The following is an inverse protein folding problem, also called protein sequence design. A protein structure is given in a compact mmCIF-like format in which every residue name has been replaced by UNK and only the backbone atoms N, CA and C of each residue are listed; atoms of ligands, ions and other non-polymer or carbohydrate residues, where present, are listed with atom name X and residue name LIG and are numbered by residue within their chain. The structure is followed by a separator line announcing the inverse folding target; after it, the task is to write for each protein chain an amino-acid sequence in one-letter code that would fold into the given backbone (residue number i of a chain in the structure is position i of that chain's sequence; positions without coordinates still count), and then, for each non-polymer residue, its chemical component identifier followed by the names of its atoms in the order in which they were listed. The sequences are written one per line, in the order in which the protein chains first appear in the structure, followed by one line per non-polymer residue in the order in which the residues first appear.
data_IF_289545547503
#
_entry.id   IF_289545547503
#
_cell.length_a   1.000
_cell.length_b   1.000
_cell.length_c   1.000
_cell.angle_alpha   90.00
_cell.angle_beta   90.00
_cell.angle_gamma   90.00
#
_symmetry.space_group_name_H-M   'P 1'
#
loop_
_entity.id
_entity.type
_entity.pdbx_description
1 polymer ?
#
# COMPACT_ATOMS: atom_id res chain seq x y z
N UNK A 1 -14.57 -61.24 -8.47
CA UNK A 1 -14.78 -60.28 -7.07
C UNK A 1 -13.23 -59.91 -7.02
N UNK A 2 -13.59 -58.85 -5.99
CA UNK A 2 -13.22 -56.94 -6.46
C UNK A 2 -11.89 -57.00 -6.61
N UNK A 3 -10.93 -55.82 -7.42
CA UNK A 3 -10.18 -55.38 -7.69
C UNK A 3 -9.84 -54.41 -6.11
N UNK A 4 -8.40 -54.73 -5.55
CA UNK A 4 -8.61 -53.35 -4.86
C UNK A 4 -7.21 -52.34 -4.55
N UNK A 5 -7.79 -51.50 -5.49
CA UNK A 5 -6.54 -50.98 -5.98
C UNK A 5 -6.96 -49.05 -5.96
N UNK A 6 -8.16 -48.56 -6.01
CA UNK A 6 -8.01 -47.08 -6.29
C UNK A 6 -8.93 -46.30 -5.06
N UNK A 7 -8.01 -45.79 -4.29
CA UNK A 7 -8.81 -44.26 -3.54
C UNK A 7 -7.93 -43.60 -2.40
N UNK A 8 -6.84 -44.38 -2.16
CA UNK A 8 -5.95 -43.13 -0.66
C UNK A 8 -5.01 -42.69 -1.34
N UNK A 9 -4.77 -42.34 -2.50
CA UNK A 9 -3.65 -41.20 -2.93
C UNK A 9 -3.92 -39.90 -3.06
N UNK A 10 -5.08 -39.23 -3.12
CA UNK A 10 -5.11 -37.85 -3.93
C UNK A 10 -6.05 -37.22 -2.50
N UNK A 11 -6.01 -37.42 -1.43
CA UNK A 11 -6.40 -36.72 -0.23
C UNK A 11 -5.37 -36.06 0.26
N UNK A 12 -4.19 -36.66 0.91
CA UNK A 12 -2.97 -36.32 1.14
C UNK A 12 -2.32 -35.12 0.60
N UNK A 13 -2.46 -35.32 -0.70
CA UNK A 13 -1.60 -33.81 -1.57
C UNK A 13 -2.23 -32.83 -1.56
N UNK A 14 -4.23 -32.89 -1.95
CA UNK A 14 -5.16 -31.62 -1.64
C UNK A 14 -4.88 -31.14 -0.16
N UNK A 15 -4.69 -31.89 0.73
CA UNK A 15 -5.01 -31.29 2.41
C UNK A 15 -3.95 -30.64 2.06
N UNK A 16 -2.90 -30.96 2.16
CA UNK A 16 -1.11 -30.79 1.97
C UNK A 16 -1.11 -29.20 1.33
N UNK A 17 -1.25 -29.08 0.10
CA UNK A 17 -2.04 -27.96 -0.75
C UNK A 17 -2.47 -27.02 -0.32
N UNK A 18 -3.87 -27.22 0.26
CA UNK A 18 -4.52 -26.39 1.10
C UNK A 18 -4.34 -25.95 2.23
N UNK A 19 -3.25 -26.95 2.82
CA UNK A 19 -2.83 -26.24 4.46
C UNK A 19 -1.39 -25.33 3.95
N UNK A 20 -1.00 -25.62 2.66
CA UNK A 20 0.41 -25.01 2.65
C UNK A 20 -0.40 -23.25 1.90
N UNK A 21 -1.14 -23.41 0.97
CA UNK A 21 -1.71 -21.79 0.26
C UNK A 21 -2.16 -21.52 1.69
N UNK A 22 -3.01 -22.05 2.27
CA UNK A 22 -3.86 -21.10 3.65
C UNK A 22 -2.60 -20.70 4.94
N UNK A 23 -1.15 -22.00 4.68
CA UNK A 23 -0.20 -20.93 5.17
C UNK A 23 0.49 -20.34 5.20
N UNK A 24 0.76 -20.16 3.56
CA UNK A 24 1.09 -18.89 2.81
C UNK A 24 0.08 -17.91 2.74
N UNK A 25 -1.12 -17.91 2.63
CA UNK A 25 -1.93 -16.09 2.62
C UNK A 25 -1.83 -15.48 4.18
N UNK A 26 -1.72 -16.97 5.29
CA UNK A 26 -1.74 -16.40 6.77
C UNK A 26 -0.07 -16.03 7.06
N UNK A 27 0.84 -16.02 5.85
CA UNK A 27 2.50 -15.57 6.25
C UNK A 27 2.43 -14.44 6.03
N UNK A 28 1.06 -13.79 5.18
CA UNK A 28 1.40 -12.12 4.57
C UNK A 28 1.47 -11.18 5.76
N UNK A 29 0.90 -11.03 6.99
CA UNK A 29 -0.05 -10.94 7.36
C UNK A 29 0.27 -8.89 7.84
N UNK A 30 1.13 -8.20 7.29
CA UNK A 30 1.64 -6.82 7.64
C UNK A 30 1.05 -6.30 6.50
N UNK A 31 2.36 -5.90 6.11
CA UNK A 31 2.16 -5.14 4.61
C UNK A 31 1.39 -5.63 3.76
N UNK A 32 1.03 -7.41 3.84
CA UNK A 32 -0.28 -7.37 2.68
C UNK A 32 -1.91 -7.38 2.92
N UNK A 33 -1.41 -6.89 4.50
CA UNK A 33 -2.94 -6.92 5.24
C UNK A 33 -3.45 -5.00 4.70
N UNK A 34 -1.96 -4.44 5.25
CA UNK A 34 -2.23 -2.49 5.16
C UNK A 34 -2.61 -2.42 3.60
N UNK A 35 -1.89 -3.16 2.26
CA UNK A 35 -2.01 -3.05 1.09
C UNK A 35 -3.61 -3.03 1.04
N UNK A 36 -3.87 -4.29 1.77
CA UNK A 36 -5.53 -5.37 1.32
C UNK A 36 -6.39 -4.31 2.10
N UNK A 37 -6.67 -3.45 2.96
CA UNK A 37 -6.99 -2.45 3.41
C UNK A 37 -6.98 -1.03 2.64
N UNK A 38 -5.98 -0.91 2.18
CA UNK A 38 -5.95 0.67 1.34
C UNK A 38 -6.63 0.54 0.35
N UNK A 39 -6.28 -0.99 -0.59
CA UNK A 39 -7.47 -1.26 -1.89
C UNK A 39 -8.70 -1.32 -1.82
N UNK A 40 -9.28 -1.90 -0.45
CA UNK A 40 -10.46 -1.88 -0.53
C UNK A 40 -11.42 -0.50 0.24
N UNK A 41 -10.03 0.16 0.79
CA UNK A 41 -10.74 1.47 1.05
C UNK A 41 -11.03 2.46 -0.26
N UNK A 42 -10.05 2.12 -0.94
CA UNK A 42 -9.77 3.07 -2.56
C UNK A 42 -11.16 2.12 -3.06
N UNK A 43 -11.98 0.95 -3.29
CA UNK A 43 -12.88 0.66 -4.26
C UNK A 43 -14.27 1.66 -3.01
N UNK A 44 -14.10 1.60 -1.52
CA UNK A 44 -15.09 2.39 -1.06
C UNK A 44 -15.17 4.09 -1.21
N UNK A 45 -14.00 4.57 -1.81
CA UNK A 45 -14.25 6.20 -1.71
C UNK A 45 -15.51 6.27 -2.62
N UNK A 46 -15.46 5.71 -4.33
CA UNK A 46 -16.05 5.57 -5.18
C UNK A 46 -17.43 5.48 -4.40
N UNK A 47 -18.34 4.45 -4.03
CA UNK A 47 -19.09 4.55 -3.42
C UNK A 47 -19.59 5.70 -2.55
N UNK A 48 -18.90 6.23 -1.52
CA UNK A 48 -19.57 6.84 -0.68
C UNK A 48 -19.16 8.61 -1.07
N UNK A 49 -18.49 8.59 -2.43
CA UNK A 49 -18.43 10.00 -2.96
C UNK A 49 -18.76 9.91 -3.77
N UNK A 50 -20.17 11.44 -4.19
CA UNK A 50 -20.73 11.46 -5.47
C UNK A 50 -19.63 12.14 -6.20
N UNK A 51 -18.28 13.18 -5.98
CA UNK A 51 -17.77 13.76 -6.43
C UNK A 51 -16.40 13.05 -7.30
N UNK A 52 -16.53 11.56 -6.75
CA UNK A 52 -15.35 11.23 -7.04
C UNK A 52 -16.09 9.86 -7.82
N UNK A 53 -15.46 9.64 -9.07
CA UNK A 53 -15.54 8.35 -10.28
C UNK A 53 -14.81 7.07 -9.73
N UNK A 54 -15.37 6.05 -9.96
CA UNK A 54 -14.78 4.65 -9.78
C UNK A 54 -13.26 4.68 -10.70
N UNK A 55 -12.06 4.66 -9.83
CA UNK A 55 -10.53 4.61 -10.78
C UNK A 55 -9.64 3.78 -10.44
N UNK A 56 -8.95 2.82 -11.40
CA UNK A 56 -8.71 1.60 -10.94
C UNK A 56 -7.28 2.00 -10.34
N UNK A 57 -6.67 3.73 -11.45
CA UNK A 57 -5.43 4.56 -10.65
C UNK A 57 -5.75 4.81 -9.08
N UNK A 58 -6.80 5.20 -8.82
CA UNK A 58 -6.98 6.18 -7.56
C UNK A 58 -6.73 4.47 -6.51
N UNK A 59 -7.66 3.61 -7.08
CA UNK A 59 -7.92 2.35 -6.20
C UNK A 59 -6.37 2.41 -5.94
N UNK A 60 -5.51 1.78 -6.63
CA UNK A 60 -3.95 2.04 -6.87
C UNK A 60 -3.17 2.65 -6.17
N UNK A 61 -3.69 4.14 -6.21
CA UNK A 61 -2.58 4.96 -5.27
C UNK A 61 -3.56 4.60 -3.46
N UNK A 62 -4.50 4.57 -3.53
CA UNK A 62 -5.17 4.23 -2.38
C UNK A 62 -4.11 3.16 -1.29
N UNK A 63 -3.82 2.17 -1.95
CA UNK A 63 -3.40 0.61 -1.87
C UNK A 63 -1.75 1.26 -1.24
N UNK A 64 -1.28 1.74 -2.44
CA UNK A 64 -0.17 2.54 -2.24
C UNK A 64 0.37 3.87 -1.26
N UNK A 65 -0.61 4.28 -1.01
CA UNK A 65 -0.62 5.46 0.35
C UNK A 65 -1.13 4.80 1.84
N UNK A 66 -1.76 3.66 1.93
CA UNK A 66 -1.63 2.93 3.10
C UNK A 66 0.18 1.88 3.13
N UNK A 67 0.60 2.15 2.35
CA UNK A 67 1.78 1.57 2.62
C UNK A 67 2.97 2.61 3.29
N UNK A 68 2.53 3.98 2.66
CA UNK A 68 3.38 5.06 2.89
C UNK A 68 3.77 5.31 4.68
N UNK A 69 3.38 5.11 5.37
CA UNK A 69 3.19 5.20 6.90
C UNK A 69 4.99 3.93 7.66
N UNK A 70 4.42 2.58 7.03
CA UNK A 70 5.12 1.77 7.55
C UNK A 70 6.74 1.76 6.24
N UNK A 71 7.16 2.58 5.95
CA UNK A 71 8.32 3.32 4.92
C UNK A 71 9.37 3.04 6.42
N UNK A 72 9.08 3.66 7.31
CA UNK A 72 9.87 3.51 8.57
C UNK A 72 10.28 2.39 9.46
N UNK A 73 9.78 1.08 8.88
CA UNK A 73 9.83 0.26 9.52
C UNK A 73 11.39 -0.70 8.96
N UNK A 74 11.84 -1.06 10.52
CA UNK A 74 13.46 -1.27 10.69
C UNK A 74 13.42 -2.44 10.09
N UNK A 75 12.77 -3.45 9.86
CA UNK A 75 12.47 -4.79 9.70
C UNK A 75 11.77 -5.80 8.65
N UNK A 76 11.51 -5.64 7.29
CA UNK A 76 10.58 -5.70 6.34
C UNK A 76 10.82 -7.34 6.57
N UNK A 77 10.28 -7.70 6.97
CA UNK A 77 9.95 -9.60 7.45
C UNK A 77 9.73 -10.30 6.04
N UNK A 78 9.82 -9.49 4.61
CA UNK A 78 10.18 -9.45 3.48
C UNK A 78 11.67 -10.39 3.30
N UNK A 79 12.65 -9.87 3.99
CA UNK A 79 13.63 -10.48 3.69
C UNK A 79 14.29 -11.20 4.37
N UNK A 80 13.74 -12.52 4.52
CA UNK A 80 14.21 -13.15 5.86
C UNK A 80 14.13 -14.85 5.00
N UNK A 81 13.29 -15.22 4.29
CA UNK A 81 12.98 -16.65 4.00
C UNK A 81 13.05 -17.74 2.43
N UNK A 82 13.45 -16.09 1.34
CA UNK A 82 13.41 -16.43 0.11
C UNK A 82 14.05 -15.49 -1.06
N UNK A 83 15.57 -14.89 -0.51
CA UNK A 83 16.27 -13.70 -0.75
C UNK A 83 16.42 -14.11 -1.79
N UNK A 84 16.26 -15.26 -3.11
CA UNK A 84 16.38 -15.58 -4.52
C UNK A 84 15.38 -15.12 -5.03
N UNK A 85 13.95 -15.39 -4.89
CA UNK A 85 12.71 -14.92 -5.53
C UNK A 85 12.56 -13.23 -5.08
N UNK A 86 12.61 -12.82 -3.95
CA UNK A 86 12.64 -11.62 -3.93
C UNK A 86 13.21 -10.46 -4.96
N UNK A 87 14.91 -11.17 -5.13
CA UNK A 87 15.62 -10.15 -6.20
C UNK A 87 14.90 -10.03 -7.78
N UNK A 88 14.38 -11.34 -8.00
CA UNK A 88 13.26 -11.14 -9.50
C UNK A 88 12.65 -10.33 -9.52
N UNK A 89 11.73 -10.27 -7.98
CA UNK A 89 10.25 -9.63 -7.94
C UNK A 89 10.92 -8.35 -8.08
N UNK A 90 12.05 -7.79 -7.52
CA UNK A 90 12.53 -6.24 -7.07
C UNK A 90 12.91 -6.21 -8.98
N UNK A 91 13.38 -6.62 -9.74
CA UNK A 91 13.84 -6.23 -10.42
C UNK A 91 12.93 -6.58 -11.93
N UNK A 92 11.66 -7.55 -11.28
CA UNK A 92 10.72 -7.27 -12.02
C UNK A 92 9.66 -5.89 -12.42
N UNK A 93 9.62 -5.31 -10.90
CA UNK A 93 9.32 -3.97 -10.71
C UNK A 93 9.77 -2.91 -11.52
N UNK A 94 11.70 -3.03 -11.06
CA UNK A 94 11.98 -2.13 -11.76
C UNK A 94 12.10 -2.24 -13.18
N UNK A 95 12.27 -3.10 -14.13
CA UNK A 95 12.00 -3.16 -15.28
C UNK A 95 10.72 -2.95 -16.02
N UNK A 96 9.42 -3.11 -15.12
CA UNK A 96 8.10 -2.79 -15.47
C UNK A 96 7.89 -0.84 -15.28
N UNK A 97 8.96 -0.58 -14.45
CA UNK A 97 8.76 0.64 -14.02
C UNK A 97 9.49 1.27 -15.50
N UNK A 98 10.46 1.17 -16.02
CA UNK A 98 11.35 1.45 -17.20
C UNK A 98 10.27 1.71 -18.48
N UNK A 99 10.22 0.14 -18.57
CA UNK A 99 8.99 -0.36 -19.91
C UNK A 99 7.46 0.81 -19.89
N UNK A 100 6.91 0.89 -18.64
CA UNK A 100 5.91 1.74 -18.45
C UNK A 100 6.63 3.75 -18.89
N UNK A 101 7.60 3.81 -18.71
CA UNK A 101 8.19 5.03 -18.64
C UNK A 101 8.20 5.35 -20.22
N UNK A 102 8.93 4.31 -20.91
CA UNK A 102 9.45 4.29 -22.29
C UNK A 102 8.16 4.36 -23.33
N UNK A 103 7.19 3.34 -22.60
CA UNK A 103 5.39 3.58 -23.38
C UNK A 103 5.17 5.18 -23.09
N UNK A 104 5.14 5.44 -22.41
CA UNK A 104 4.65 6.80 -21.88
C UNK A 104 5.06 7.85 -23.03
N UNK A 105 6.48 7.79 -22.47
CA UNK A 105 7.31 8.73 -23.55
C UNK A 105 7.05 8.31 -25.68
N UNK A 106 6.73 7.34 -25.96
CA UNK A 106 6.59 7.35 -27.31
C UNK A 106 5.21 6.80 -27.67
N UNK A 107 4.27 7.04 -26.72
CA UNK A 107 3.07 6.32 -27.01
C UNK A 107 1.84 7.72 -26.28
N UNK A 108 2.43 8.29 -25.06
CA UNK A 108 1.51 9.58 -25.21
C UNK A 108 2.02 10.99 -25.76
N UNK A 109 1.14 11.74 -25.56
CA UNK A 109 1.59 12.94 -26.49
C UNK A 109 1.58 13.81 -24.77
N UNK A 110 2.52 14.71 -24.66
CA UNK A 110 3.54 15.27 -23.39
C UNK A 110 1.28 16.42 -23.06
N UNK A 111 1.40 15.82 -21.80
CA UNK A 111 0.08 16.36 -20.97
C UNK A 111 -0.34 15.35 -19.78
N UNK A 112 -1.76 15.36 -19.47
CA UNK A 112 -1.88 14.49 -18.12
C UNK A 112 -1.79 13.20 -17.69
N UNK A 113 -2.12 12.59 -18.79
CA UNK A 113 -2.22 11.28 -19.18
C UNK A 113 -0.53 10.82 -18.99
N UNK A 114 0.47 11.25 -19.88
CA UNK A 114 1.81 11.05 -19.72
C UNK A 114 2.04 11.34 -18.26
N UNK A 115 1.74 12.56 -17.49
CA UNK A 115 2.35 12.70 -16.43
C UNK A 115 1.87 11.49 -15.24
N UNK A 116 0.40 11.02 -15.26
CA UNK A 116 -0.07 10.68 -15.02
C UNK A 116 0.86 8.60 -14.56
N UNK A 117 1.49 8.18 -16.07
CA UNK A 117 1.80 7.39 -16.40
C UNK A 117 3.21 7.43 -16.03
N UNK A 118 4.22 8.89 -16.14
CA UNK A 118 5.33 8.48 -14.79
C UNK A 118 5.30 8.59 -13.63
N UNK A 119 4.12 9.30 -12.99
CA UNK A 119 3.86 8.46 -12.13
C UNK A 119 3.58 7.34 -11.49
N UNK A 120 2.93 7.17 -12.18
CA UNK A 120 2.88 4.95 -12.35
C UNK A 120 4.05 4.07 -12.17
N UNK A 121 5.02 4.94 -13.45
CA UNK A 121 6.16 3.75 -13.43
C UNK A 121 7.29 4.56 -11.65
N UNK A 122 7.09 6.00 -11.51
CA UNK A 122 7.69 5.91 -10.28
C UNK A 122 7.23 5.00 -9.09
N UNK A 123 6.18 5.12 -8.88
CA UNK A 123 5.41 4.29 -7.77
C UNK A 123 5.80 2.71 -7.85
N UNK A 124 5.61 2.03 -9.02
CA UNK A 124 6.22 0.90 -9.33
C UNK A 124 7.35 0.52 -9.13
N UNK A 125 8.42 2.16 -9.28
CA UNK A 125 10.22 1.71 -8.93
C UNK A 125 10.50 1.58 -7.89
N UNK A 126 9.66 2.63 -6.88
CA UNK A 126 9.80 2.90 -5.13
C UNK A 126 9.27 1.68 -4.30
N UNK A 127 8.43 0.58 -4.87
CA UNK A 127 7.50 -0.49 -4.75
C UNK A 127 8.92 -1.75 -4.47
N UNK A 128 9.48 -1.70 -5.94
CA UNK A 128 10.94 -2.77 -6.14
C UNK A 128 11.65 -2.22 -4.90
N UNK A 129 12.31 -0.88 -5.03
CA UNK A 129 13.11 -0.41 -3.99
C UNK A 129 13.14 -0.32 -2.65
N UNK A 130 11.65 -0.55 -2.41
CA UNK A 130 11.21 -0.59 -1.04
C UNK A 130 11.43 -2.44 -0.28
N UNK A 131 10.98 -3.22 -1.66
CA UNK A 131 12.12 -4.83 -1.03
C UNK A 131 13.43 -5.03 -0.98
N UNK A 132 13.78 -4.00 -0.43
CA UNK A 132 15.68 -4.25 0.00
C UNK A 132 16.12 -4.86 1.27
N UNK A 133 16.90 -5.01 1.42
CA UNK A 133 17.59 -5.22 2.85
C UNK A 133 17.86 -3.82 3.43
N UNK A 134 17.64 -3.66 4.48
CA UNK A 134 17.14 -2.73 5.44
C UNK A 134 17.98 -1.31 4.80
N UNK A 135 19.58 -1.97 4.71
CA UNK A 135 20.64 -0.93 4.53
C UNK A 135 20.73 -0.12 3.09
N UNK A 136 20.50 -0.94 2.16
CA UNK A 136 20.25 -1.06 1.19
C UNK A 136 19.28 0.02 0.30
N UNK A 137 17.69 -0.68 1.01
CA UNK A 137 16.38 0.28 0.73
C UNK A 137 16.27 1.59 1.76
N UNK A 138 16.79 2.04 2.54
CA UNK A 138 17.51 3.33 2.97
C UNK A 138 18.09 4.11 2.09
N UNK A 139 19.40 3.30 1.72
CA UNK A 139 19.97 4.23 0.82
C UNK A 139 19.28 4.35 -1.03
N UNK A 140 18.29 3.29 -1.56
CA UNK A 140 17.83 3.53 -2.31
C UNK A 140 16.41 4.37 -2.63
N UNK A 141 16.01 4.28 -1.22
CA UNK A 141 14.52 5.01 -1.29
C UNK A 141 15.68 6.92 -0.64
N UNK A 142 16.72 7.14 -0.06
CA UNK A 142 17.41 7.90 -0.32
C UNK A 142 17.43 8.80 -1.41
N UNK A 143 18.18 8.29 -2.59
CA UNK A 143 18.59 8.74 -3.89
C UNK A 143 17.12 8.69 -4.31
N UNK A 144 16.26 7.90 -4.95
CA UNK A 144 15.32 8.38 -5.69
C UNK A 144 14.34 8.97 -4.67
N UNK A 145 14.22 9.06 -3.55
CA UNK A 145 13.66 10.35 -2.76
C UNK A 145 14.12 12.18 -3.12
N UNK A 146 15.46 11.81 -3.49
CA UNK A 146 16.38 13.24 -3.60
C UNK A 146 16.45 13.62 -4.85
N UNK A 147 16.56 12.58 -6.01
CA UNK A 147 16.11 12.58 -7.51
C UNK A 147 14.87 13.25 -7.96
N UNK A 148 13.56 13.05 -7.48
CA UNK A 148 12.67 13.30 -6.78
C UNK A 148 12.40 14.57 -6.36
N UNK A 149 12.69 14.84 -5.68
CA UNK A 149 12.87 16.88 -5.23
C UNK A 149 13.11 17.31 -6.40
N UNK A 150 14.70 16.69 -6.76
CA UNK A 150 15.47 17.87 -7.99
C UNK A 150 14.58 18.04 -9.07
N UNK A 151 13.55 16.77 -9.57
CA UNK A 151 13.07 16.80 -10.80
C UNK A 151 11.66 17.50 -10.13
N UNK A 152 10.92 17.56 -9.15
CA UNK A 152 10.11 18.60 -8.89
C UNK A 152 9.95 19.73 -8.47
N UNK A 153 11.23 20.14 -8.24
CA UNK A 153 11.36 21.68 -8.46
C UNK A 153 12.19 22.10 -9.82
N UNK A 154 12.70 21.53 -10.98
CA UNK A 154 12.98 21.62 -11.82
C UNK A 154 11.95 21.95 -13.19
N UNK A 155 11.19 20.76 -12.52
CA UNK A 155 9.49 20.74 -13.41
C UNK A 155 8.47 21.98 -12.78
N UNK A 156 8.78 22.47 -11.79
CA UNK A 156 8.00 23.32 -10.98
C UNK A 156 6.83 22.44 -10.22
N UNK A 157 6.91 21.13 -9.76
CA UNK A 157 5.93 20.14 -9.71
C UNK A 157 6.15 20.18 -7.75
N UNK A 158 5.78 20.61 -7.19
CA UNK A 158 6.26 20.81 -5.72
C UNK A 158 5.37 19.73 -5.02
N UNK A 159 4.09 18.93 -5.24
CA UNK A 159 3.95 17.95 -4.58
C UNK A 159 4.88 16.79 -5.01
N UNK A 160 5.74 16.76 -6.07
CA UNK A 160 7.04 15.63 -6.57
C UNK A 160 8.20 15.87 -5.84
N UNK A 161 8.42 17.03 -5.62
CA UNK A 161 9.49 17.55 -4.22
C UNK A 161 8.80 17.09 -3.03
N UNK A 162 7.65 17.31 -2.57
CA UNK A 162 7.28 17.01 -0.89
C UNK A 162 7.32 15.56 -0.87
N UNK A 163 6.85 14.49 -1.99
CA UNK A 163 6.73 13.44 -1.98
C UNK A 163 8.04 12.72 -1.88
N UNK A 164 8.91 12.89 -2.79
CA UNK A 164 10.28 13.07 -3.01
C UNK A 164 11.41 12.90 -1.48
N UNK A 165 10.93 14.50 -0.82
CA UNK A 165 11.27 14.68 0.10
C UNK A 165 10.94 13.59 1.82
N UNK A 166 9.34 13.32 1.78
CA UNK A 166 8.84 12.36 2.32
C UNK A 166 9.45 11.26 2.40
N UNK A 167 9.76 10.51 0.82
CA UNK A 167 10.47 9.16 0.97
C UNK A 167 11.79 9.02 1.32
N UNK A 168 12.14 10.15 1.12
CA UNK A 168 14.06 10.38 1.60
C UNK A 168 14.26 10.33 3.06
N UNK A 169 12.63 11.13 4.25
CA UNK A 169 12.96 11.03 5.26
C UNK A 169 12.14 10.10 6.10
N UNK A 170 10.97 9.60 5.85
CA UNK A 170 10.36 8.43 6.38
C UNK A 170 11.25 7.43 7.05
N UNK A 171 12.43 6.63 6.23
CA UNK A 171 13.15 5.88 6.47
C UNK A 171 14.23 5.59 7.60
N UNK A 172 14.15 7.17 7.67
CA UNK A 172 15.51 7.40 8.69
C UNK A 172 14.45 7.73 9.90
N UNK A 173 13.19 7.58 10.07
CA UNK A 173 12.60 7.84 11.30
C UNK A 173 12.51 6.76 12.55
N UNK A 174 12.49 6.94 13.62
CA UNK A 174 12.00 5.67 14.17
C UNK A 174 10.36 5.11 14.17
N UNK A 175 10.69 3.87 13.88
CA UNK A 175 9.35 3.22 13.56
C UNK A 175 8.05 3.25 14.55
N UNK A 176 7.12 4.09 14.05
CA UNK A 176 5.67 4.22 14.71
C UNK A 176 5.65 5.75 15.08
N UNK A 177 6.50 6.49 14.71
CA UNK A 177 6.78 8.15 15.27
C UNK A 177 6.07 9.11 14.28
N UNK A 178 7.05 9.41 13.66
CA UNK A 178 6.37 10.70 12.90
C UNK A 178 5.37 10.37 11.68
N UNK A 179 5.74 9.26 11.06
CA UNK A 179 4.79 8.47 10.02
C UNK A 179 3.22 8.04 10.58
N UNK A 180 3.55 7.87 12.07
CA UNK A 180 1.87 7.50 12.44
C UNK A 180 1.26 8.42 12.78
N UNK A 181 1.15 9.60 12.50
CA UNK A 181 0.55 10.87 13.00
C UNK A 181 -0.52 11.48 11.95
N UNK A 182 -1.76 11.69 12.83
CA UNK A 182 -2.47 13.07 11.79
C UNK A 182 -1.94 13.72 10.99
N UNK A 183 -0.68 14.40 12.11
CA UNK A 183 0.01 15.83 10.89
C UNK A 183 0.51 14.94 9.43
N UNK A 184 1.28 13.75 9.63
CA UNK A 184 1.68 12.99 8.51
C UNK A 184 0.43 12.27 7.65
N UNK A 185 -0.55 12.18 8.35
CA UNK A 185 -1.34 11.78 6.97
C UNK A 185 -2.20 12.94 6.24
N UNK A 186 -2.19 14.68 7.07
CA UNK A 186 -2.72 15.48 6.60
C UNK A 186 -1.65 16.30 5.39
N UNK A 187 -0.45 15.58 5.82
CA UNK A 187 0.77 16.69 4.80
C UNK A 187 0.77 15.21 3.90
N UNK A 188 0.22 14.13 3.61
CA UNK A 188 0.25 13.13 2.67
C UNK A 188 -0.91 13.75 2.03
N UNK A 189 -2.21 14.02 2.48
CA UNK A 189 -3.06 14.06 2.03
C UNK A 189 -2.85 15.63 1.11
N UNK A 190 -2.44 16.40 1.26
CA UNK A 190 -1.75 17.80 0.94
C UNK A 190 -0.66 17.60 -0.39
N UNK A 191 -0.15 16.46 -0.18
CA UNK A 191 0.96 16.02 -1.52
C UNK A 191 0.05 15.78 -2.27
N UNK A 192 -1.29 14.84 -2.32
CA UNK A 192 -2.23 14.26 -3.04
C UNK A 192 -3.11 15.16 -3.58
N UNK A 193 -3.60 16.73 -2.97
CA UNK A 193 -4.00 17.64 -3.05
C UNK A 193 -3.34 18.64 -4.15
N UNK A 194 -2.01 18.95 -4.04
CA UNK A 194 -1.27 19.76 -5.16
C UNK A 194 -0.70 18.55 -6.68
N UNK A 195 -0.91 17.04 -6.30
CA UNK A 195 -0.37 16.04 -7.32
C UNK A 195 -1.88 16.26 -8.11
N UNK A 196 -3.52 16.40 -7.85
CA UNK A 196 -4.34 16.20 -8.13
C UNK A 196 -4.83 17.63 -9.11
N UNK A 197 -3.94 18.90 -8.63
CA UNK A 197 -4.16 19.89 -9.36
C UNK A 197 -3.06 20.09 -11.06
N UNK A 198 -1.44 19.41 -10.51
CA UNK A 198 -0.61 19.59 -11.45
C UNK A 198 -1.15 18.13 -12.52
N UNK A 199 -1.38 16.87 -11.79
CA UNK A 199 -1.96 15.83 -12.82
C UNK A 199 -2.94 16.13 -13.70
N UNK A 200 -3.53 16.94 -12.97
CA UNK A 200 -5.18 17.22 -14.06
C UNK A 200 -6.20 16.09 -13.26
N UNK A 201 -6.03 15.28 -12.59
CA UNK A 201 -6.54 14.47 -12.26
C UNK A 201 -7.42 14.16 -11.36
N UNK A 202 -8.66 14.00 -10.84
CA UNK A 202 -9.72 14.45 -9.66
C UNK A 202 -9.41 13.02 -8.54
N UNK A 203 -10.13 13.38 -7.74
CA UNK A 203 -9.98 12.44 -6.26
C UNK A 203 -8.21 12.49 -5.70
N UNK A 204 -7.40 12.77 -6.19
CA UNK A 204 -5.96 11.87 -6.25
C UNK A 204 -5.82 12.57 -4.29
N UNK A 205 -6.26 13.56 -3.93
CA UNK A 205 -6.30 13.74 -2.97
C UNK A 205 -7.13 13.03 -1.90
N UNK A 206 -8.26 12.30 -2.05
CA UNK A 206 -9.03 11.56 -1.49
C UNK A 206 -8.28 10.37 -1.61
N UNK A 207 -8.03 10.49 -2.91
CA UNK A 207 -8.08 8.29 -2.79
C UNK A 207 -6.02 8.23 -1.78
N UNK A 208 -5.19 9.37 -1.48
CA UNK A 208 -4.27 9.47 -0.97
C UNK A 208 -4.22 9.58 0.57
N UNK A 209 -5.07 10.66 0.99
CA UNK A 209 -5.61 10.74 2.29
C UNK A 209 -6.58 9.63 2.98
N UNK A 210 -6.76 9.03 2.57
CA UNK A 210 -8.27 7.94 2.40
C UNK A 210 -7.24 6.72 2.90
N UNK A 211 -6.24 6.15 1.93
CA UNK A 211 -5.31 5.39 1.57
C UNK A 211 -4.46 4.97 3.33
N UNK A 212 -4.27 6.56 3.45
CA UNK A 212 -2.94 6.65 4.44
C UNK A 212 -4.03 6.23 5.78
N UNK A 213 -4.88 7.07 6.13
CA UNK A 213 -5.79 6.81 6.90
C UNK A 213 -6.36 6.29 7.61
N UNK A 214 -6.22 4.68 6.42
CA UNK A 214 -6.64 3.26 6.65
C UNK A 214 -5.96 2.53 7.60
N UNK A 215 -4.61 2.79 7.15
CA UNK A 215 -3.30 1.89 7.62
C UNK A 215 -3.60 3.07 9.40
N UNK A 216 -3.59 3.98 9.50
CA UNK A 216 -3.27 4.22 11.11
C UNK A 216 -4.32 3.77 11.87
N UNK A 217 -5.92 3.80 11.00
CA UNK A 217 -7.13 3.18 11.55
C UNK A 217 -6.57 1.43 11.61
N UNK A 218 -6.10 1.11 11.10
CA UNK A 218 -5.49 -0.51 11.02
C UNK A 218 -4.88 -0.73 11.81
N UNK A 219 -3.75 0.27 12.65
CA UNK A 219 -2.88 0.16 13.21
C UNK A 219 -3.58 0.57 14.82
N UNK A 220 -4.44 1.31 14.80
CA UNK A 220 -5.51 1.69 16.02
C UNK A 220 -6.04 0.28 16.60
N UNK A 221 -6.43 -1.05 16.05
CA UNK A 221 -7.13 -1.75 16.58
C UNK A 221 -5.48 -3.16 16.78
N UNK A 222 -4.83 -2.62 17.37
CA UNK A 222 -3.53 -3.81 17.33
C UNK A 222 -3.47 -3.40 18.76
N UNK A 223 -2.67 -3.97 19.58
CA UNK A 223 -2.24 -3.87 21.03
C UNK A 223 -0.79 -2.59 21.05
N UNK A 224 -0.50 -2.00 20.08
CA UNK A 224 0.78 -1.05 19.60
C UNK A 224 0.17 0.25 19.86
N UNK A 225 -1.21 0.40 18.66
CA UNK A 225 -1.78 1.66 18.47
C UNK A 225 -1.45 2.72 17.76
N UNK A 226 -1.68 3.82 17.68
CA UNK A 226 -1.04 4.88 16.93
C UNK A 226 -0.75 6.28 17.67
N UNK A 227 0.13 6.73 18.12
CA UNK A 227 0.41 7.72 18.36
C UNK A 227 -0.19 9.11 17.76
N UNK A 228 -1.01 9.49 17.13
CA UNK A 228 -1.93 10.23 16.33
C UNK A 228 -1.38 11.86 16.10
N UNK A 229 -1.15 12.45 17.43
CA UNK A 229 -0.91 13.58 18.06
C UNK A 229 0.81 14.13 18.27
N UNK A 230 1.94 13.05 18.19
CA UNK A 230 3.03 13.23 18.06
C UNK A 230 3.73 14.60 17.57
N UNK A 231 4.13 15.86 18.22
CA UNK A 231 4.93 15.47 19.42
C UNK A 231 4.71 16.20 20.37
N UNK A 232 2.90 16.76 20.02
CA UNK A 232 2.33 17.30 21.16
C UNK A 232 1.72 16.58 22.17
N UNK A 233 1.69 15.08 21.84
CA UNK A 233 1.20 14.21 22.79
C UNK A 233 1.35 12.70 22.41
N UNK A 234 2.27 12.04 23.55
CA UNK A 234 2.78 10.70 23.32
C UNK A 234 1.58 9.48 23.77
N UNK A 235 0.23 10.05 24.21
CA UNK A 235 -0.72 9.22 24.45
C UNK A 235 -1.05 8.13 22.75
N UNK A 236 -0.73 6.76 23.53
CA UNK A 236 -1.43 5.90 22.35
C UNK A 236 -2.81 5.95 22.38
N UNK A 237 -3.55 5.86 21.21
CA UNK A 237 -4.73 5.47 20.72
C UNK A 237 -5.04 4.03 20.52
N UNK A 238 -5.63 3.32 21.14
CA UNK A 238 -5.59 1.71 20.80
C UNK A 238 -6.88 0.87 21.40
N UNK A 239 -7.31 0.24 20.34
CA UNK A 239 -8.49 -0.52 20.26
C UNK A 239 -7.81 -1.99 20.58
N UNK A 240 -7.60 -2.76 21.39
CA UNK A 240 -6.64 -4.02 21.34
C UNK A 240 -7.59 -5.30 21.05
N UNK A 241 -8.25 -5.77 20.13
CA UNK A 241 -9.06 -6.51 18.87
C UNK A 241 -8.05 -7.50 18.41
N UNK A 242 -6.85 -7.02 17.65
CA UNK A 242 -5.63 -8.24 17.11
C UNK A 242 -4.64 -8.15 17.99
N UNK A 243 -4.40 -9.83 18.04
CA UNK A 243 -3.33 -9.64 18.80
C UNK A 243 -2.24 -10.68 17.83
N UNK A 244 -1.61 -9.77 17.20
CA UNK A 244 -0.47 -9.94 16.23
C UNK A 244 0.47 -11.25 16.52
N UNK A 245 0.15 -12.01 15.81
CA UNK A 245 1.81 -13.03 15.40
C UNK A 245 0.61 -14.20 15.54
N UNK A 246 -0.11 -14.95 16.50
CA UNK A 246 -0.74 -16.21 16.49
C UNK A 246 -1.46 -16.45 15.18
N UNK A 247 -1.63 -17.87 15.10
CA UNK A 247 -2.71 -17.87 13.86
C UNK A 247 -4.20 -17.42 14.05
N UNK A 248 -4.81 -17.89 15.37
CA UNK A 248 -5.63 -16.90 15.66
C UNK A 248 -6.14 -15.40 15.13
N UNK A 249 -4.81 -14.52 16.06
CA UNK A 249 -4.32 -13.04 15.13
C UNK A 249 -5.01 -12.72 13.64
N UNK A 250 -4.12 -13.80 12.77
CA UNK A 250 -3.96 -13.97 11.38
C UNK A 250 -5.63 -14.34 10.84
N UNK A 251 -6.18 -14.96 11.62
CA UNK A 251 -7.51 -15.17 10.97
C UNK A 251 -8.52 -14.35 11.31
N UNK A 252 -8.52 -13.55 12.52
CA UNK A 252 -9.09 -12.65 12.68
C UNK A 252 -8.86 -11.47 11.72
N UNK A 253 -7.63 -11.08 11.61
CA UNK A 253 -7.33 -9.90 10.84
C UNK A 253 -7.50 -10.36 9.22
N UNK A 254 -7.79 -11.38 8.80
CA UNK A 254 -8.56 -11.87 7.16
C UNK A 254 -10.48 -11.76 7.41
N UNK A 255 -10.45 -11.92 8.72
CA UNK A 255 -11.92 -11.65 8.82
C UNK A 255 -12.62 -10.12 8.83
N UNK A 256 -11.51 -9.44 9.65
CA UNK A 256 -11.83 -7.87 9.29
C UNK A 256 -11.62 -7.32 8.40
N UNK A 257 -10.95 -7.82 7.14
CA UNK A 257 -10.70 -7.29 6.22
C UNK A 257 -11.57 -7.78 5.14
N UNK A 258 -12.30 -8.91 5.40
CA UNK A 258 -13.51 -9.49 4.68
C UNK A 258 -14.56 -8.83 4.80
N UNK A 259 -14.88 -8.73 6.00
CA UNK A 259 -16.59 -8.26 6.70
C UNK A 259 -16.17 -5.99 6.06
N UNK A 260 -14.64 -5.99 6.30
CA UNK A 260 -14.64 -4.51 5.43
C UNK A 260 -15.12 -4.26 4.19
N UNK A 261 -14.60 -5.19 3.10
CA UNK A 261 -15.27 -5.20 1.79
C UNK A 261 -16.60 -6.31 1.63
N UNK A 262 -17.07 -6.46 2.70
CA UNK A 262 -18.65 -7.26 2.60
C UNK A 262 -19.47 -5.34 2.73
N UNK A 263 -18.67 -4.47 3.77
CA UNK A 263 -19.19 -3.15 3.34
C UNK A 263 -19.74 -2.66 2.72
N UNK A 264 -17.76 -2.22 1.93
CA UNK A 264 -17.99 -1.44 0.92
C UNK A 264 -18.86 -2.21 -0.13
N UNK A 265 -18.86 -3.87 -0.66
CA UNK A 265 -19.95 -4.40 -1.71
C UNK A 265 -21.34 -3.60 -1.30
N UNK A 266 -21.85 -3.87 -0.27
CA UNK A 266 -23.05 -2.96 0.38
C UNK A 266 -23.40 -2.17 0.30
N UNK A 267 -22.41 -0.83 0.51
CA UNK A 267 -22.76 0.52 0.09
C UNK A 267 -22.61 0.39 -1.64
N UNK A 268 -21.15 0.04 -2.29
CA UNK A 268 -21.79 -0.01 -3.78
C UNK A 268 -23.06 -0.58 -4.53
N UNK A 269 -23.85 -1.94 -3.88
CA UNK A 269 -25.18 -2.18 -3.90
C UNK A 269 -26.35 -1.06 -3.73
N UNK A 270 -26.04 -0.41 -2.43
CA UNK A 270 -26.98 0.30 -2.02
C UNK A 270 -27.03 1.80 -3.07
N UNK A 271 -25.82 2.20 -3.23
CA UNK A 271 -25.60 3.23 -4.38
C UNK A 271 -26.28 3.07 -5.68
N UNK A 272 -26.48 2.10 -5.81
CA UNK A 272 -26.95 1.19 -7.56
C UNK A 272 -28.38 1.08 -7.60
N UNK A 273 -28.68 0.45 -6.09
CA UNK A 273 -30.26 -0.22 -6.58
C UNK A 273 -31.15 0.86 -5.47
N UNK A 274 -30.88 1.77 -4.97
CA UNK A 274 -31.15 2.96 -4.90
C UNK A 274 -31.55 4.25 -5.22
N UNK A 275 -30.50 4.56 -6.53
CA UNK A 275 -31.14 5.66 -6.96
C UNK A 275 -31.78 5.51 -8.34
#
# INVERSE_FOLDING_TARGET
MENPGVGRKNWRGRAAWFTFVTSFFLILVRGSSHLAIGLITGVGIAAVTSDVRFSLPGIALAGFSSLAPDLDHPNSRLSKRMGFLQSYVRWAFAMMAVMLAIFAYLNLPPGPNQRVAYTAALATFLIGMAMQNQAVRKLALLFTGAASVLIGLYEQMLWLSLLGAFVTAAPYTSHRSYTHTIWAAAFWTYIGHLANKDLGWHGVAVYAGAGYMSHLLADTLTKSGVRYFLPLSDKALKVPLISTGSTAGNLLELGICAAYGLVVALLWWQRYNLS
#
